data_IF_881934691464
#
_entry.id   IF_881934691464
#
_cell.length_a   1.000
_cell.length_b   1.000
_cell.length_c   1.000
_cell.angle_alpha   90.00
_cell.angle_beta   90.00
_cell.angle_gamma   90.00
#
_symmetry.space_group_name_H-M   'P 1'
#
loop_
_entity.id
_entity.type
_entity.pdbx_description
1 polymer ?
#
# COMPACT_ATOMS: atom_id res chain seq x y z
N UNK A 1 -17.85 9.07 22.70
CA UNK A 1 -16.97 8.05 22.52
C UNK A 1 -15.44 8.72 22.03
N UNK A 2 -14.44 8.26 22.51
CA UNK A 2 -13.33 8.62 22.46
C UNK A 2 -12.82 8.71 21.06
N UNK A 3 -12.69 10.44 20.64
CA UNK A 3 -12.97 11.06 19.62
C UNK A 3 -11.61 11.44 18.93
N UNK A 4 -10.04 10.84 19.92
CA UNK A 4 -8.68 11.28 19.37
C UNK A 4 -8.68 11.08 18.23
N UNK A 5 -8.98 10.55 17.65
CA UNK A 5 -8.85 10.59 16.21
C UNK A 5 -9.48 11.48 15.45
N UNK A 6 -10.04 12.52 15.88
CA UNK A 6 -10.93 13.72 15.07
C UNK A 6 -9.50 14.64 15.35
N UNK A 7 -9.67 14.93 16.60
CA UNK A 7 -8.73 15.65 16.56
C UNK A 7 -6.84 15.78 16.25
N UNK A 8 -6.33 14.62 15.81
CA UNK A 8 -5.09 14.40 15.28
C UNK A 8 -5.21 14.73 13.68
N UNK A 9 -6.44 14.36 13.05
CA UNK A 9 -7.31 14.51 11.90
C UNK A 9 -6.57 16.49 11.59
N UNK A 10 -7.63 16.90 12.19
CA UNK A 10 -7.38 18.23 12.07
C UNK A 10 -6.05 19.47 12.81
N UNK A 11 -5.33 18.43 13.76
CA UNK A 11 -4.13 19.19 14.08
C UNK A 11 -3.11 18.87 13.02
N UNK A 12 -3.02 18.23 11.80
CA UNK A 12 -2.01 17.65 11.11
C UNK A 12 -2.28 18.53 9.58
N UNK A 13 -3.94 18.53 9.55
CA UNK A 13 -4.07 19.13 8.38
C UNK A 13 -4.17 20.82 8.92
N UNK A 14 -3.97 21.34 10.00
CA UNK A 14 -3.22 23.04 10.22
C UNK A 14 -1.91 22.81 10.16
N UNK A 15 -1.33 21.87 10.77
CA UNK A 15 -0.20 21.32 10.26
C UNK A 15 0.65 21.77 8.87
N UNK A 16 -0.15 20.90 8.21
CA UNK A 16 0.07 20.78 6.68
C UNK A 16 -0.13 22.87 6.22
N UNK A 17 -1.02 23.52 6.55
CA UNK A 17 -1.34 24.44 6.35
C UNK A 17 0.27 25.21 6.80
N UNK A 18 1.15 24.95 7.84
CA UNK A 18 2.25 25.97 8.29
C UNK A 18 3.18 25.57 7.21
N UNK A 19 3.02 24.51 6.76
CA UNK A 19 3.96 23.58 5.90
C UNK A 19 4.30 23.69 4.55
N UNK A 20 2.61 24.10 4.13
CA UNK A 20 2.19 25.24 2.56
C UNK A 20 2.89 26.32 2.84
N UNK A 21 2.40 27.32 4.04
CA UNK A 21 3.10 28.43 4.09
C UNK A 21 4.99 28.77 3.95
N UNK A 22 5.25 27.58 4.44
CA UNK A 22 7.00 27.16 4.68
C UNK A 22 7.45 26.94 3.28
N UNK A 23 6.85 26.34 2.11
CA UNK A 23 7.48 25.97 0.99
C UNK A 23 7.25 26.53 0.02
N UNK A 24 6.03 28.01 0.14
CA UNK A 24 5.96 28.82 -0.67
C UNK A 24 7.07 29.94 -0.65
N UNK A 25 7.68 29.94 0.66
CA UNK A 25 8.77 30.96 1.21
C UNK A 25 10.37 30.15 0.63
N UNK A 26 10.31 28.80 0.75
CA UNK A 26 11.16 27.97 0.13
C UNK A 26 11.32 28.52 -1.31
N UNK A 27 13.26 27.99 -1.48
CA UNK A 27 13.99 27.86 -2.59
C UNK A 27 13.11 26.62 -3.78
N UNK A 28 12.26 26.80 -4.30
CA UNK A 28 12.01 25.24 -4.83
C UNK A 28 13.10 25.46 -6.49
N UNK A 29 13.08 23.76 -6.31
CA UNK A 29 13.83 23.54 -7.30
C UNK A 29 13.18 22.49 -8.80
N UNK A 30 13.30 21.40 -9.12
CA UNK A 30 12.39 20.53 -10.08
C UNK A 30 11.33 19.57 -8.92
N UNK A 31 10.67 19.75 -10.08
CA UNK A 31 9.48 19.30 -9.60
C UNK A 31 8.55 17.89 -10.76
N UNK A 32 8.40 17.10 -9.93
CA UNK A 32 7.34 16.45 -11.11
C UNK A 32 6.08 15.81 -10.29
N UNK A 33 5.07 15.33 -11.53
CA UNK A 33 4.26 14.60 -10.73
C UNK A 33 3.51 13.45 -11.98
N UNK A 34 2.99 12.13 -11.85
CA UNK A 34 2.50 11.55 -12.52
C UNK A 34 1.02 11.24 -12.05
N UNK A 35 0.46 11.77 -12.72
CA UNK A 35 -0.94 12.22 -12.88
C UNK A 35 -1.82 10.41 -13.06
N UNK A 36 -2.40 9.49 -12.76
CA UNK A 36 -2.64 8.64 -12.51
C UNK A 36 -4.86 9.01 -12.84
N UNK A 37 -5.46 7.79 -13.79
CA UNK A 37 -6.33 7.92 -13.97
C UNK A 37 -7.19 7.68 -12.02
N UNK A 38 -8.52 8.24 -12.00
CA UNK A 38 -9.17 8.59 -10.41
C UNK A 38 -9.92 6.72 -10.99
N UNK A 39 -8.88 5.85 -9.45
CA UNK A 39 -9.76 4.64 -9.43
C UNK A 39 -11.53 4.26 -9.77
N UNK A 40 -11.54 3.73 -10.62
CA UNK A 40 -13.23 3.13 -10.66
C UNK A 40 -13.34 1.80 -9.96
N UNK A 41 -14.63 1.96 -8.83
CA UNK A 41 -15.29 0.85 -8.20
C UNK A 41 -15.22 -0.57 -9.44
N UNK A 42 -15.31 -0.87 -10.21
CA UNK A 42 -15.56 -1.90 -11.00
C UNK A 42 -14.26 -2.19 -11.63
N UNK A 43 -12.65 -1.76 -10.59
CA UNK A 43 -11.42 -1.96 -11.17
C UNK A 43 -11.01 -2.83 -9.97
N UNK A 44 -12.07 -2.53 -8.29
CA UNK A 44 -11.76 -3.59 -7.47
C UNK A 44 -11.95 -5.40 -7.76
N UNK A 45 -12.68 -5.24 -9.18
CA UNK A 45 -13.17 -7.14 -8.84
C UNK A 45 -12.05 -7.10 -10.05
N UNK A 46 -12.23 -5.92 -11.42
CA UNK A 46 -11.06 -6.00 -12.41
C UNK A 46 -10.09 -5.22 -12.64
N UNK A 47 -9.24 -5.50 -12.60
CA UNK A 47 -7.92 -4.57 -12.60
C UNK A 47 -7.83 -3.90 -13.61
N UNK A 48 -6.91 -2.95 -14.02
CA UNK A 48 -6.70 -2.62 -15.08
C UNK A 48 -5.72 -3.42 -15.91
N UNK A 49 -5.82 -3.40 -17.21
CA UNK A 49 -4.43 -4.07 -17.98
C UNK A 49 -3.76 -3.54 -18.88
N UNK A 50 -4.24 -1.73 -18.64
CA UNK A 50 -3.25 -0.59 -18.73
C UNK A 50 -3.73 0.65 -18.00
N UNK A 51 -2.96 1.70 -17.38
CA UNK A 51 -2.67 2.92 -17.13
C UNK A 51 -2.11 4.05 -17.63
N UNK A 52 -2.39 4.94 -18.34
CA UNK A 52 -1.97 5.75 -18.74
C UNK A 52 -1.78 6.57 -17.79
N UNK A 53 -0.46 6.92 -18.09
CA UNK A 53 -0.05 8.27 -17.35
C UNK A 53 0.36 9.50 -18.04
N UNK A 54 -0.67 10.63 -17.25
CA UNK A 54 0.18 12.05 -17.87
C UNK A 54 1.29 12.81 -16.69
N UNK A 55 1.92 13.62 -17.27
CA UNK A 55 2.91 14.16 -17.01
C UNK A 55 2.69 15.65 -16.26
N UNK A 56 3.15 16.25 -15.28
CA UNK A 56 3.00 17.62 -14.69
C UNK A 56 4.29 18.18 -13.73
N UNK A 57 4.56 19.50 -13.94
CA UNK A 57 5.46 19.68 -12.64
C UNK A 57 4.66 20.87 -12.08
N UNK A 58 4.49 20.14 -10.49
CA UNK A 58 3.22 20.53 -10.02
C UNK A 58 3.71 22.06 -9.03
N UNK A 59 3.26 22.40 -9.02
CA UNK A 59 3.39 23.96 -8.32
C UNK A 59 3.22 23.46 -6.79
N UNK A 60 4.00 24.16 -5.47
CA UNK A 60 3.46 23.72 -4.33
C UNK A 60 2.34 23.47 -3.80
N UNK A 61 0.92 24.90 -4.22
CA UNK A 61 0.09 24.33 -3.58
C UNK A 61 -0.29 22.99 -3.90
N UNK A 62 -0.64 22.93 -5.30
CA UNK A 62 -0.90 21.00 -5.91
C UNK A 62 -0.25 19.71 -4.98
N UNK A 63 0.43 20.39 -4.59
CA UNK A 63 1.56 19.49 -3.80
C UNK A 63 0.96 19.50 -2.37
N UNK A 64 0.73 20.45 -1.92
CA UNK A 64 -0.21 20.44 -0.87
C UNK A 64 -1.25 20.09 -0.55
N UNK A 65 -2.16 20.03 -1.36
CA UNK A 65 -3.40 19.75 -1.64
C UNK A 65 -3.81 18.41 -2.14
N UNK A 66 -2.71 17.94 -2.55
CA UNK A 66 -2.27 16.38 -2.83
C UNK A 66 -2.47 15.94 -1.41
N UNK A 67 -1.47 16.35 -0.19
CA UNK A 67 -1.44 16.08 0.85
C UNK A 67 -2.53 16.08 2.13
N UNK A 68 -3.42 16.99 1.65
CA UNK A 68 -4.56 17.28 2.43
C UNK A 68 -5.87 16.46 1.77
N UNK A 69 -5.47 15.51 0.82
CA UNK A 69 -6.76 14.99 -0.05
C UNK A 69 -7.02 13.41 1.14
N UNK A 70 -8.18 13.97 1.72
CA UNK A 70 -8.62 12.73 2.55
C UNK A 70 -9.66 11.84 1.87
N UNK A 71 -10.62 12.14 1.22
CA UNK A 71 -11.59 12.12 0.89
C UNK A 71 -11.99 11.58 -0.43
N UNK A 72 -13.13 10.59 -1.53
CA UNK A 72 -13.47 11.09 -2.29
C UNK A 72 -14.79 11.77 -2.80
N UNK A 73 -14.02 12.43 -3.94
CA UNK A 73 -14.59 13.50 -4.51
C UNK A 73 -15.68 12.76 -5.12
N UNK A 74 -17.54 12.96 -4.88
CA UNK A 74 -18.55 12.62 -5.63
C UNK A 74 -18.81 13.54 -6.55
N UNK A 75 -18.15 13.93 -7.34
CA UNK A 75 -18.25 14.54 -8.86
C UNK A 75 -19.62 13.27 -8.88
N UNK A 76 -20.67 13.74 -9.91
CA UNK A 76 -21.58 12.76 -10.13
C UNK A 76 -21.71 12.73 -11.97
N UNK A 77 -20.85 11.79 -11.65
CA UNK A 77 -20.39 11.04 -12.93
C UNK A 77 -21.65 10.10 -12.91
N UNK A 78 -22.66 9.91 -13.69
CA UNK A 78 -24.15 9.83 -13.97
C UNK A 78 -24.18 7.87 -14.08
N UNK A 79 -22.99 7.43 -14.35
CA UNK A 79 -23.13 5.53 -14.38
C UNK A 79 -21.55 5.11 -13.60
N UNK A 80 -20.73 6.14 -13.04
CA UNK A 80 -19.41 4.78 -12.47
C UNK A 80 -19.35 5.39 -11.46
N UNK A 81 -19.32 4.75 -10.30
CA UNK A 81 -18.73 5.10 -8.48
C UNK A 81 -17.11 4.94 -8.57
N UNK A 82 -16.51 5.95 -8.10
CA UNK A 82 -14.96 5.42 -7.65
C UNK A 82 -14.96 5.11 -6.63
N UNK A 83 -13.88 4.29 -6.68
CA UNK A 83 -13.65 3.50 -5.81
C UNK A 83 -12.87 3.95 -4.63
N UNK A 84 -13.25 3.63 -3.35
CA UNK A 84 -12.89 3.95 -1.87
C UNK A 84 -11.86 2.51 -1.51
N UNK A 85 -11.74 1.70 -1.71
CA UNK A 85 -10.84 0.86 -1.67
C UNK A 85 -10.04 0.73 -2.52
N UNK A 86 -9.62 1.54 -3.19
CA UNK A 86 -8.58 1.74 -4.43
C UNK A 86 -8.23 3.18 -4.34
N UNK A 87 -7.03 3.26 -3.07
CA UNK A 87 -6.21 4.41 -3.10
C UNK A 87 -5.97 5.14 -3.84
N UNK A 88 -6.02 7.03 -4.70
CA UNK A 88 -5.76 7.49 -5.24
C UNK A 88 -4.06 7.66 -4.86
N UNK A 89 -2.82 7.39 -5.98
CA UNK A 89 -1.69 7.70 -5.69
C UNK A 89 -1.42 9.04 -6.24
N UNK A 90 -0.52 9.18 -5.92
CA UNK A 90 0.58 11.10 -6.42
C UNK A 90 2.33 10.28 -6.56
N UNK A 91 2.54 9.58 -7.52
CA UNK A 91 3.82 9.41 -7.48
C UNK A 91 4.66 10.73 -8.58
N UNK A 92 5.35 11.61 -7.40
CA UNK A 92 5.85 12.70 -7.49
C UNK A 92 6.98 12.96 -7.07
N UNK A 93 7.68 13.92 -7.05
CA UNK A 93 8.53 14.70 -6.01
C UNK A 93 8.70 16.04 -6.22
N UNK A 94 8.93 16.96 -5.48
CA UNK A 94 9.50 18.35 -5.20
C UNK A 94 10.57 18.69 -4.62
N UNK A 95 11.89 19.74 -5.06
CA UNK A 95 13.29 19.63 -4.61
C UNK A 95 12.52 20.84 -3.80
N UNK A 96 13.20 20.70 -2.43
CA UNK A 96 13.70 21.97 -1.45
C UNK A 96 14.87 22.28 -1.41
N UNK A 97 15.82 23.87 -2.10
CA UNK A 97 16.93 23.68 -1.99
C UNK A 97 17.33 24.42 -0.15
N UNK A 98 16.65 25.27 0.37
CA UNK A 98 16.80 25.80 1.26
C UNK A 98 15.60 25.45 2.72
N UNK A 99 15.54 25.91 4.09
CA UNK A 99 14.89 25.70 5.20
C UNK A 99 14.54 24.20 5.59
N UNK A 100 15.57 23.51 5.06
CA UNK A 100 15.49 21.84 5.33
C UNK A 100 15.60 21.57 6.81
N UNK A 101 16.05 21.96 7.87
CA UNK A 101 15.53 21.79 9.46
C UNK A 101 14.05 21.94 9.74
N UNK A 102 13.64 23.27 9.11
CA UNK A 102 12.40 23.45 9.21
C UNK A 102 11.18 22.81 8.78
N UNK A 103 11.73 22.14 7.35
CA UNK A 103 11.21 21.22 6.33
C UNK A 103 10.83 20.09 7.43
N UNK A 104 11.98 19.49 7.66
CA UNK A 104 12.32 18.35 8.60
C UNK A 104 11.35 17.90 9.68
N UNK A 105 11.54 18.69 10.21
CA UNK A 105 10.83 19.28 11.37
C UNK A 105 9.46 19.22 11.65
N UNK A 106 8.96 19.89 10.69
CA UNK A 106 7.08 20.04 10.35
C UNK A 106 6.44 19.06 9.71
N UNK A 107 7.29 17.74 8.91
CA UNK A 107 6.64 17.01 8.27
C UNK A 107 6.96 15.56 9.23
N UNK A 108 8.33 15.82 10.18
CA UNK A 108 8.29 14.88 11.49
C UNK A 108 6.93 15.21 12.04
N UNK A 109 6.36 16.01 12.49
CA UNK A 109 5.00 16.66 12.96
C UNK A 109 3.85 16.31 12.64
N UNK A 110 3.64 16.24 11.61
CA UNK A 110 2.83 16.15 10.66
C UNK A 110 2.52 14.26 10.62
N UNK A 111 3.82 13.62 10.20
CA UNK A 111 3.78 12.27 10.27
C UNK A 111 3.43 11.59 11.55
N UNK A 112 4.09 12.41 13.09
CA UNK A 112 3.90 11.49 14.01
C UNK A 112 1.95 11.67 14.43
N UNK A 113 1.64 12.93 13.91
CA UNK A 113 0.03 12.95 14.23
C UNK A 113 -0.63 11.82 12.84
N UNK A 114 -0.26 11.80 11.90
CA UNK A 114 -1.23 10.77 11.00
C UNK A 114 -0.29 9.26 11.66
N UNK A 115 0.70 9.00 12.68
CA UNK A 115 0.26 8.11 13.43
C UNK A 115 -0.53 7.72 14.58
N UNK A 116 -0.73 8.64 15.00
CA UNK A 116 -1.44 9.08 16.36
C UNK A 116 -2.71 8.56 15.51
N UNK A 117 -3.12 9.00 14.69
CA UNK A 117 -4.81 9.08 13.74
C UNK A 117 -5.11 7.26 13.74
N UNK A 118 -3.78 6.92 12.75
CA UNK A 118 -3.72 5.46 12.42
C UNK A 118 -4.43 4.37 13.78
N UNK A 119 -3.67 4.87 15.03
CA UNK A 119 -3.49 3.85 16.33
C UNK A 119 -5.16 4.26 16.85
N UNK A 120 -5.44 5.48 16.63
CA UNK A 120 -6.50 6.03 17.47
C UNK A 120 -7.72 5.72 16.73
N UNK A 121 -7.65 5.21 15.17
CA UNK A 121 -8.74 4.48 14.15
C UNK A 121 -8.64 2.87 14.62
N UNK A 122 -7.58 2.70 15.11
CA UNK A 122 -7.39 1.15 15.09
C UNK A 122 -8.04 0.19 16.73
N UNK A 123 -8.05 1.63 17.21
CA UNK A 123 -8.00 1.10 18.86
C UNK A 123 -10.05 1.57 18.96
N UNK A 124 -10.77 1.95 18.05
CA UNK A 124 -11.75 2.12 18.12
C UNK A 124 -12.76 1.06 18.69
N UNK A 125 -12.19 -0.21 18.03
CA UNK A 125 -12.83 -1.80 18.49
C UNK A 125 -11.59 -2.49 17.55
N UNK A 126 -11.89 -3.51 18.39
CA UNK A 126 -11.05 -5.16 18.13
C UNK A 126 -11.40 -5.53 16.60
N UNK A 127 -12.97 -5.39 16.23
CA UNK A 127 -13.25 -5.97 15.16
C UNK A 127 -12.74 -4.99 13.59
N UNK A 128 -12.36 -5.33 12.96
CA UNK A 128 -11.98 -5.15 11.58
C UNK A 128 -13.09 -4.23 11.07
N UNK A 129 -14.04 -5.19 10.71
CA UNK A 129 -15.39 -4.75 9.73
C UNK A 129 -15.80 -3.49 10.42
N UNK A 130 -16.01 -3.71 11.32
CA UNK A 130 -17.21 -2.42 12.31
C UNK A 130 -16.66 -1.31 12.44
N UNK A 131 -14.98 -0.98 12.66
CA UNK A 131 -13.88 0.07 11.97
C UNK A 131 -14.41 0.85 11.71
N UNK A 132 -14.74 0.29 10.09
CA UNK A 132 -15.33 1.53 9.09
C UNK A 132 -16.34 1.93 9.17
N UNK A 133 -17.12 0.95 9.74
CA UNK A 133 -18.56 1.64 9.89
C UNK A 133 -18.64 2.69 10.60
N UNK A 134 -18.22 2.68 12.07
CA UNK A 134 -17.69 3.69 13.02
C UNK A 134 -17.18 4.84 12.41
N UNK A 135 -15.77 4.91 12.45
CA UNK A 135 -15.28 5.76 11.16
C UNK A 135 -16.04 6.69 10.76
N UNK A 136 -17.02 6.23 9.59
CA UNK A 136 -17.80 6.50 8.60
C UNK A 136 -19.19 7.33 9.04
N UNK A 137 -19.21 7.15 10.30
CA UNK A 137 -20.59 7.89 11.00
C UNK A 137 -20.02 9.03 11.10
N UNK A 138 -19.36 9.40 11.81
CA UNK A 138 -18.02 10.35 12.14
C UNK A 138 -17.91 11.34 10.74
N UNK A 139 -17.09 10.45 9.90
CA UNK A 139 -16.12 11.10 8.61
C UNK A 139 -16.88 10.65 7.54
N UNK A 140 -17.81 10.56 7.38
CA UNK A 140 -18.30 9.74 5.55
C UNK A 140 -17.05 9.97 4.87
N UNK A 141 -17.11 9.41 3.81
CA UNK A 141 -15.94 8.93 2.44
C UNK A 141 -14.77 8.84 2.89
N UNK A 142 -14.45 9.34 4.21
CA UNK A 142 -12.81 9.34 4.50
C UNK A 142 -12.21 7.95 4.04
N UNK A 143 -10.73 8.16 3.40
CA UNK A 143 -10.36 7.02 3.14
C UNK A 143 -9.05 7.03 3.84
N UNK A 144 -9.03 6.03 4.97
CA UNK A 144 -8.37 5.86 6.24
C UNK A 144 -6.99 5.94 6.14
N UNK A 145 -6.25 5.39 4.41
CA UNK A 145 -5.26 5.47 3.94
C UNK A 145 -4.53 6.35 3.80
N UNK A 146 -5.48 7.58 3.08
CA UNK A 146 -4.72 8.75 2.80
C UNK A 146 -4.52 9.56 3.51
N UNK A 147 -5.48 9.55 4.93
CA UNK A 147 -4.95 10.02 6.17
C UNK A 147 -3.94 9.99 6.81
N UNK A 148 -3.27 8.68 6.92
CA UNK A 148 -2.29 7.85 7.25
C UNK A 148 -0.94 7.82 7.08
N UNK A 149 -1.14 8.29 5.50
CA UNK A 149 0.40 7.81 5.16
C UNK A 149 1.27 9.22 5.48
N UNK A 150 2.39 8.08 5.54
CA UNK A 150 3.46 9.72 5.46
C UNK A 150 3.98 10.04 4.71
N UNK A 151 4.18 11.42 4.61
CA UNK A 151 4.97 12.15 3.66
C UNK A 151 6.66 11.58 4.03
N UNK A 152 7.42 11.73 2.96
CA UNK A 152 8.81 10.85 2.56
C UNK A 152 9.66 12.06 2.70
N UNK A 153 10.58 12.40 3.23
CA UNK A 153 12.00 13.77 2.97
C UNK A 153 13.03 12.14 2.37
N UNK A 154 13.65 12.61 1.58
CA UNK A 154 14.86 12.30 1.05
C UNK A 154 16.02 13.25 1.23
N UNK A 155 17.08 13.02 2.04
CA UNK A 155 17.69 14.05 2.15
C UNK A 155 19.38 13.97 1.56
N UNK A 156 19.36 12.84 1.34
CA UNK A 156 20.81 12.45 0.96
C UNK A 156 20.96 13.17 -0.46
N UNK A 157 22.11 12.84 -0.90
CA UNK A 157 22.39 13.16 -2.61
C UNK A 157 21.91 12.69 -3.64
N UNK A 158 21.11 12.60 -4.47
CA UNK A 158 20.30 11.63 -5.39
C UNK A 158 21.41 11.72 -6.53
N UNK A 159 22.13 10.30 -7.07
CA UNK A 159 22.46 10.31 -8.35
C UNK A 159 21.35 9.74 -9.21
N UNK A 160 20.55 9.28 -9.19
CA UNK A 160 19.48 8.84 -9.91
C UNK A 160 18.22 8.45 -8.85
N UNK A 161 16.69 9.10 -9.55
CA UNK A 161 15.77 8.63 -8.95
C UNK A 161 14.40 8.46 -10.32
N UNK A 162 14.01 7.46 -9.89
CA UNK A 162 13.03 6.81 -11.33
C UNK A 162 11.60 5.98 -10.46
N UNK A 163 10.98 6.44 -11.11
CA UNK A 163 9.75 5.28 -10.60
C UNK A 163 8.97 4.23 -11.66
N UNK A 164 8.85 3.46 -10.93
CA UNK A 164 8.52 1.88 -12.08
C UNK A 164 7.36 0.92 -11.43
N UNK A 165 6.44 0.72 -11.87
CA UNK A 165 5.35 -0.35 -11.70
C UNK A 165 5.86 -1.49 -11.29
N UNK A 166 5.10 -1.78 -10.25
CA UNK A 166 5.35 -3.05 -9.78
C UNK A 166 4.05 -4.32 -9.06
N UNK A 167 4.01 -5.09 -9.43
CA UNK A 167 2.81 -5.78 -8.53
C UNK A 167 3.54 -6.46 -7.23
N UNK A 168 2.77 -6.15 -6.40
CA UNK A 168 3.28 -6.20 -4.81
C UNK A 168 2.93 -7.77 -4.71
N UNK A 169 3.28 -8.38 -4.06
CA UNK A 169 3.80 -9.52 -3.36
C UNK A 169 3.57 -9.33 -1.71
N UNK A 170 2.37 -10.12 -1.16
CA UNK A 170 2.80 -10.22 0.39
C UNK A 170 3.14 -11.22 0.89
N UNK A 171 3.95 -11.35 1.69
CA UNK A 171 4.20 -12.92 2.02
C UNK A 171 4.29 -12.99 3.56
N UNK A 172 3.26 -13.72 3.96
CA UNK A 172 2.83 -13.96 5.60
C UNK A 172 3.24 -15.43 5.81
N UNK A 173 4.01 -15.23 7.30
CA UNK A 173 4.35 -16.77 7.89
C UNK A 173 2.56 -17.17 8.53
N UNK A 174 2.39 -18.31 8.54
CA UNK A 174 1.40 -18.80 9.12
C UNK A 174 1.67 -20.05 9.36
N UNK A 175 0.58 -20.42 10.66
CA UNK A 175 0.45 -21.97 10.80
C UNK A 175 -0.58 -22.68 9.95
N UNK A 176 -0.78 -23.73 10.46
CA UNK A 176 -2.06 -24.99 9.78
C UNK A 176 -3.52 -24.36 10.38
N UNK A 177 -3.30 -24.50 11.98
CA UNK A 177 -3.71 -24.22 12.59
C UNK A 177 -4.38 -22.70 12.57
N UNK A 178 -4.07 -21.97 12.25
CA UNK A 178 -4.75 -20.64 12.21
C UNK A 178 -5.00 -20.35 10.90
N UNK A 179 -5.21 -21.23 9.54
CA UNK A 179 -5.84 -21.58 8.96
C UNK A 179 -6.81 -22.13 8.55
N UNK A 180 -6.99 -23.33 9.69
CA UNK A 180 -8.06 -24.08 9.80
C UNK A 180 -9.22 -22.94 10.52
N UNK A 181 -8.77 -22.18 11.49
CA UNK A 181 -9.75 -21.93 12.21
C UNK A 181 -10.24 -20.16 11.74
N UNK A 182 -9.68 -19.97 10.27
CA UNK A 182 -9.96 -18.72 9.84
C UNK A 182 -11.28 -19.93 9.16
N UNK A 183 -10.89 -20.97 8.29
CA UNK A 183 -11.98 -21.44 7.48
C UNK A 183 -13.58 -22.02 8.37
N UNK A 184 -13.02 -22.29 9.44
CA UNK A 184 -14.08 -22.24 10.22
C UNK A 184 -14.80 -21.15 10.74
N UNK A 185 -14.55 -20.22 10.77
CA UNK A 185 -15.18 -18.51 10.97
C UNK A 185 -15.65 -18.51 9.53
N UNK A 186 -15.21 -18.38 8.46
CA UNK A 186 -15.75 -18.09 7.32
C UNK A 186 -17.22 -19.53 6.80
N UNK A 187 -17.21 -20.37 7.39
CA UNK A 187 -18.44 -21.36 7.26
C UNK A 187 -18.94 -20.78 7.73
N UNK A 188 -18.80 -20.24 9.02
CA UNK A 188 -20.07 -19.87 10.21
C UNK A 188 -20.69 -18.12 9.55
N UNK A 189 -19.72 -17.59 8.95
CA UNK A 189 -20.31 -16.37 8.81
C UNK A 189 -20.95 -16.25 7.21
N UNK A 190 -20.54 -17.51 6.23
CA UNK A 190 -21.47 -17.70 5.02
C UNK A 190 -22.95 -18.55 5.37
N UNK A 191 -23.27 -17.15 4.40
CA UNK A 191 -24.92 -16.77 4.42
C UNK A 191 -25.03 -16.21 3.43
N UNK A 192 -26.37 -16.66 2.80
CA UNK A 192 -26.82 -16.16 1.36
C UNK A 192 -26.82 -14.66 1.27
N UNK A 193 -26.89 -14.20 0.11
CA UNK A 193 -27.08 -12.61 0.25
C UNK A 193 -27.38 -12.06 -1.71
N UNK A 194 -26.78 -11.34 -1.86
CA UNK A 194 -27.49 -10.73 -3.66
C UNK A 194 -26.86 -11.40 -4.22
N UNK A 195 -25.25 -11.61 -3.82
CA UNK A 195 -24.45 -12.29 -5.13
C UNK A 195 -24.23 -14.09 -4.83
N UNK A 196 -25.14 -14.76 -3.87
CA UNK A 196 -24.58 -15.63 -3.36
C UNK A 196 -26.07 -16.86 -3.12
N UNK A 197 -26.23 -17.50 -3.78
CA UNK A 197 -27.50 -18.71 -4.00
C UNK A 197 -27.52 -19.16 -2.05
N UNK A 198 -28.70 -19.61 -2.07
CA UNK A 198 -28.97 -21.06 -0.76
C UNK A 198 -27.70 -22.23 -0.91
N UNK A 199 -27.89 -22.51 -2.55
CA UNK A 199 -27.06 -23.61 -3.11
C UNK A 199 -25.83 -23.34 -3.24
N UNK A 200 -25.02 -21.78 -3.84
CA UNK A 200 -23.65 -21.67 -3.80
C UNK A 200 -23.27 -21.84 -2.32
N UNK A 201 -23.85 -21.14 -1.37
CA UNK A 201 -23.78 -21.42 0.14
C UNK A 201 -23.35 -22.57 0.50
N UNK A 202 -24.35 -23.63 0.56
CA UNK A 202 -24.12 -24.94 0.67
C UNK A 202 -23.03 -25.84 -0.28
N UNK A 203 -22.73 -25.33 -1.04
CA UNK A 203 -21.43 -26.03 -1.93
C UNK A 203 -20.30 -25.22 -1.46
N UNK A 204 -19.92 -23.80 -1.34
CA UNK A 204 -18.74 -23.31 -0.52
C UNK A 204 -18.43 -23.54 1.17
N UNK A 205 -19.60 -23.86 1.79
CA UNK A 205 -19.08 -24.69 3.10
C UNK A 205 -18.58 -26.14 3.06
N UNK A 206 -19.42 -26.86 1.84
CA UNK A 206 -18.83 -28.20 1.40
C UNK A 206 -17.29 -28.13 1.45
N UNK A 207 -17.27 -26.79 0.18
CA UNK A 207 -15.29 -26.95 -0.03
C UNK A 207 -14.60 -26.64 1.10
N UNK A 208 -15.34 -25.77 1.66
CA UNK A 208 -14.16 -25.31 3.44
C UNK A 208 -13.97 -26.73 4.11
N UNK A 209 -15.09 -27.12 4.30
CA UNK A 209 -14.84 -28.24 4.82
C UNK A 209 -13.93 -29.68 4.56
N UNK A 210 -14.07 -29.48 3.53
CA UNK A 210 -12.88 -30.52 2.45
C UNK A 210 -11.34 -29.45 2.81
N UNK A 211 -11.14 -28.62 2.18
CA UNK A 211 -10.47 -27.75 2.76
C UNK A 211 -9.48 -28.05 4.51
N UNK A 212 -10.50 -27.78 5.43
CA UNK A 212 -10.34 -28.31 6.73
C UNK A 212 -9.85 -29.67 7.18
N UNK A 213 -10.30 -30.26 6.66
CA UNK A 213 -10.17 -32.30 6.46
C UNK A 213 -8.45 -32.15 5.90
N UNK A 214 -8.42 -31.57 5.02
CA UNK A 214 -7.27 -31.59 4.27
C UNK A 214 -5.90 -31.39 5.08
N UNK A 215 -6.28 -29.66 5.48
CA UNK A 215 -5.58 -29.28 6.38
C UNK A 215 -4.85 -29.56 7.74
N UNK A 216 -5.83 -30.34 8.59
CA UNK A 216 -6.41 -31.34 9.77
C UNK A 216 -5.23 -32.23 9.74
N UNK A 217 -5.49 -33.57 8.34
CA UNK A 217 -4.66 -34.27 8.31
C UNK A 217 -2.69 -33.90 8.41
N UNK A 218 -2.39 -32.57 7.44
CA UNK A 218 -0.98 -32.54 7.46
C UNK A 218 -0.55 -31.78 8.44
N UNK A 219 -1.41 -31.21 9.41
CA UNK A 219 -1.06 -30.50 10.33
C UNK A 219 -0.75 -32.15 11.66
N UNK A 220 -1.87 -32.77 11.45
CA UNK A 220 -1.56 -33.92 12.32
C UNK A 220 0.15 -34.71 11.80
N UNK A 221 0.56 -35.13 10.73
CA UNK A 221 1.41 -35.26 9.85
C UNK A 221 2.53 -34.58 10.40
N UNK A 222 3.10 -32.66 10.30
CA UNK A 222 3.45 -32.14 10.73
C UNK A 222 3.76 -31.86 12.10
N UNK A 223 2.78 -32.26 13.04
CA UNK A 223 3.13 -33.06 14.44
C UNK A 223 4.22 -33.91 14.87
N UNK A 224 4.05 -34.99 14.17
CA UNK A 224 4.85 -36.23 14.64
C UNK A 224 6.31 -36.08 13.85
N UNK A 225 6.31 -35.26 13.19
CA UNK A 225 7.73 -34.85 12.37
C UNK A 225 8.19 -33.81 13.09
N UNK A 226 10.01 -34.23 14.01
CA UNK A 226 10.55 -33.03 14.42
C UNK A 226 9.87 -31.61 14.28
N UNK A 227 9.91 -30.45 15.46
CA UNK A 227 8.70 -29.07 15.46
C UNK A 227 9.55 -27.85 14.09
N UNK A 228 10.92 -28.45 13.91
CA UNK A 228 11.85 -27.56 12.90
C UNK A 228 11.31 -27.05 11.63
N UNK A 229 11.09 -28.36 10.43
CA UNK A 229 11.40 -28.35 9.44
C UNK A 229 9.98 -27.52 8.30
N UNK A 230 8.80 -28.06 8.77
CA UNK A 230 8.02 -27.57 7.71
C UNK A 230 7.48 -26.04 8.19
N UNK A 231 7.87 -24.88 7.20
CA UNK A 231 6.98 -23.98 7.38
C UNK A 231 6.71 -23.30 6.34
N UNK A 232 5.04 -22.87 6.73
CA UNK A 232 4.11 -22.08 5.97
C UNK A 232 3.73 -20.53 5.70
N UNK A 233 3.48 -20.12 4.60
CA UNK A 233 3.38 -19.28 4.21
C UNK A 233 2.12 -18.81 3.46
N UNK A 234 1.32 -17.59 3.28
CA UNK A 234 0.33 -16.90 2.53
C UNK A 234 1.32 -16.18 1.87
N UNK A 235 1.12 -16.37 0.17
CA UNK A 235 2.14 -15.75 -0.54
C UNK A 235 0.37 -15.71 -1.71
N UNK A 236 0.44 -14.00 -1.47
CA UNK A 236 -0.83 -13.38 -2.48
C UNK A 236 -0.05 -12.22 -2.79
N UNK A 237 -0.22 -12.44 -4.24
CA UNK A 237 -0.29 -11.34 -5.48
C UNK A 237 -1.10 -10.02 -5.21
N UNK A 238 -0.93 -8.90 -5.48
CA UNK A 238 -2.34 -8.20 -5.56
C UNK A 238 -2.08 -8.20 -7.22
N UNK A 239 -3.48 -7.70 -7.40
CA UNK A 239 -3.92 -8.20 -8.69
C UNK A 239 -4.03 -6.50 -9.20
N UNK A 240 -3.78 -5.49 -8.47
CA UNK A 240 -3.58 -4.08 -9.07
C UNK A 240 -2.24 -3.59 -8.94
N UNK A 241 -1.29 -2.79 -9.91
CA UNK A 241 -0.13 -2.52 -10.20
C UNK A 241 0.01 -1.19 -8.91
N UNK A 242 1.30 -1.35 -8.16
CA UNK A 242 2.04 -0.12 -7.40
C UNK A 242 3.21 0.10 -8.16
N UNK A 243 2.84 1.83 -7.94
CA UNK A 243 4.27 2.60 -8.30
C UNK A 243 5.25 2.79 -7.45
N UNK A 244 6.60 2.02 -7.45
CA UNK A 244 7.64 2.35 -6.42
C UNK A 244 8.21 3.21 -7.25
N UNK A 245 9.03 4.00 -5.94
CA UNK A 245 10.24 4.70 -6.65
C UNK A 245 11.18 4.00 -6.36
N UNK A 246 12.25 4.26 -7.09
CA UNK A 246 14.05 3.62 -6.85
C UNK A 246 15.12 4.96 -6.70
N UNK A 247 15.63 5.16 -5.50
CA UNK A 247 16.59 5.89 -5.23
C UNK A 247 18.40 5.59 -5.62
N UNK A 248 18.95 5.92 -5.93
CA UNK A 248 20.24 5.48 -6.03
C UNK A 248 20.80 7.03 -5.73
N UNK A 249 21.78 6.96 -4.56
CA UNK A 249 21.82 7.99 -4.02
C UNK A 249 23.94 8.67 -4.29
N UNK A 250 24.56 9.47 -4.37
CA UNK A 250 25.62 9.33 -4.42
C UNK A 250 26.24 8.58 -3.46
N UNK A 251 27.61 8.44 -3.23
CA UNK A 251 28.42 7.53 -2.25
C UNK A 251 29.36 8.61 -1.90
N UNK A 252 29.10 8.87 -0.41
CA UNK A 252 29.79 10.58 0.06
C UNK A 252 31.23 10.54 -0.11
N UNK A 253 31.99 8.84 -0.40
CA UNK A 253 33.61 8.55 -0.56
C UNK A 253 33.96 8.51 -1.79
N UNK A 254 32.98 8.46 -2.58
CA UNK A 254 33.93 7.91 -3.87
C UNK A 254 32.17 8.31 -5.32
N UNK A 255 32.25 9.77 -5.54
CA UNK A 255 31.02 10.29 -6.56
C UNK A 255 30.68 9.30 -7.48
N UNK A 256 32.13 8.70 -8.19
CA UNK A 256 32.15 7.98 -9.52
C UNK A 256 31.71 6.10 -9.29
N UNK A 257 31.47 5.60 -7.84
CA UNK A 257 31.62 4.66 -7.92
C UNK A 257 30.57 4.33 -8.81
N UNK A 258 30.79 2.83 -9.28
CA UNK A 258 29.93 2.47 -10.63
C UNK A 258 29.34 0.94 -9.90
N UNK A 259 29.89 0.50 -8.74
CA UNK A 259 30.02 -0.49 -8.29
C UNK A 259 28.57 -0.76 -7.18
N UNK A 260 28.21 0.22 -6.52
CA UNK A 260 27.31 0.75 -6.45
C UNK A 260 26.58 1.59 -5.48
N UNK A 261 25.98 2.66 -5.36
CA UNK A 261 25.47 3.34 -4.38
C UNK A 261 24.10 2.69 -3.73
N UNK A 262 24.19 3.23 -2.53
CA UNK A 262 22.71 2.42 -1.58
C UNK A 262 21.70 2.92 -2.49
N UNK A 263 21.09 1.88 -2.61
CA UNK A 263 19.92 1.71 -3.31
C UNK A 263 18.51 1.68 -2.54
N UNK A 264 17.46 2.70 -2.85
CA UNK A 264 16.23 2.65 -1.51
C UNK A 264 15.34 2.31 -3.29
N UNK A 265 14.64 1.08 -2.58
CA UNK A 265 13.39 0.87 -3.41
C UNK A 265 11.69 0.82 -2.36
N UNK A 266 11.00 1.71 -2.43
CA UNK A 266 9.71 1.69 -1.47
C UNK A 266 8.68 2.26 -1.77
N UNK A 267 7.33 2.13 -2.15
CA UNK A 267 5.97 2.27 -2.98
C UNK A 267 5.84 3.35 -2.40
N UNK A 268 5.58 4.22 -4.04
CA UNK A 268 5.36 6.23 -3.49
C UNK A 268 3.92 6.65 -3.67
N UNK A 269 3.02 6.39 -2.53
CA UNK A 269 1.58 7.21 -3.03
C UNK A 269 1.57 8.39 -2.66
N UNK A 270 2.43 8.73 -2.27
CA UNK A 270 2.56 10.40 -2.14
C UNK A 270 3.61 10.89 -2.91
N UNK A 271 3.67 12.34 -3.35
CA UNK A 271 5.30 12.96 -3.80
C UNK A 271 5.66 12.59 -2.57
N UNK A 272 7.07 12.66 -2.85
CA UNK A 272 8.36 13.28 -1.88
C UNK A 272 8.95 14.66 -1.57
N UNK A 273 9.41 14.81 -0.79
CA UNK A 273 10.57 15.76 -0.65
C UNK A 273 11.66 15.68 -0.76
N UNK A 274 12.52 16.20 -1.30
CA UNK A 274 13.65 16.43 -1.85
C UNK A 274 14.34 17.05 -0.89
N UNK A 275 15.82 16.82 -0.87
CA UNK A 275 16.40 18.08 -0.32
C UNK A 275 17.79 18.22 -1.45
N UNK A 276 17.79 17.48 -2.74
CA UNK A 276 19.31 17.41 -3.72
C UNK A 276 18.21 16.52 -4.83
N UNK A 277 18.90 17.78 -6.27
CA UNK A 277 18.31 17.64 -7.39
C UNK A 277 18.88 15.80 -8.17
N UNK A 278 17.81 15.58 -8.44
CA UNK A 278 18.34 14.03 -8.70
C UNK A 278 19.32 14.13 -10.40
N UNK A 279 20.33 13.84 -10.10
CA UNK A 279 21.42 13.72 -11.33
C UNK A 279 20.68 12.99 -12.43
N UNK A 280 19.99 11.73 -12.56
CA UNK A 280 19.47 11.23 -13.67
C UNK A 280 17.91 10.85 -12.90
N UNK A 281 17.40 11.76 -13.67
CA UNK A 281 15.44 11.21 -13.51
C UNK A 281 15.24 10.41 -14.39
N UNK A 282 14.10 9.35 -14.12
CA UNK A 282 13.40 8.76 -14.87
C UNK A 282 12.00 8.63 -14.81
N UNK A 283 10.94 9.27 -15.62
CA UNK A 283 9.39 9.87 -15.04
C UNK A 283 8.95 8.24 -15.31
N UNK A 284 7.75 8.60 -14.27
CA UNK A 284 6.92 6.93 -14.64
C UNK A 284 6.22 6.88 -16.18
N UNK A 285 6.84 5.83 -16.80
CA UNK A 285 5.81 5.07 -18.13
C UNK A 285 4.40 4.65 -17.73
N UNK A 286 3.85 4.54 -18.99
CA UNK A 286 2.19 4.05 -18.93
C UNK A 286 2.38 2.47 -18.48
N UNK A 287 1.33 2.07 -17.44
CA UNK A 287 1.53 0.89 -17.53
C UNK A 287 0.70 -0.43 -18.09
N UNK A 288 1.65 -1.43 -18.77
CA UNK A 288 0.73 -2.22 -19.72
C UNK A 288 1.14 -3.62 -18.94
N UNK A 289 -0.18 -4.62 -18.53
CA UNK A 289 0.15 -5.24 -17.87
C UNK A 289 1.14 -6.54 -19.20
N UNK A 290 2.27 -6.69 -18.85
CA UNK A 290 2.66 -7.62 -19.38
C UNK A 290 3.09 -8.94 -19.16
N UNK A 291 3.34 -9.72 -20.44
CA UNK A 291 3.39 -11.38 -19.90
C UNK A 291 4.33 -11.59 -18.12
N UNK A 292 3.75 -12.41 -17.41
CA UNK A 292 4.95 -12.31 -16.19
C UNK A 292 5.83 -12.83 -16.59
N UNK A 293 7.00 -11.78 -16.53
CA UNK A 293 8.24 -12.97 -16.11
C UNK A 293 8.18 -13.39 -15.05
N UNK A 294 8.68 -14.75 -15.38
CA UNK A 294 8.48 -16.03 -14.22
C UNK A 294 9.88 -15.59 -13.35
N UNK A 295 9.57 -15.42 -12.12
CA UNK A 295 10.23 -14.67 -11.11
C UNK A 295 10.77 -16.41 -10.91
N UNK A 296 11.87 -16.15 -10.85
CA UNK A 296 13.07 -17.77 -10.63
C UNK A 296 12.34 -18.50 -9.54
N UNK A 297 12.19 -19.76 -10.02
CA UNK A 297 11.60 -20.95 -9.16
C UNK A 297 11.09 -20.59 -8.24
N UNK A 298 9.16 -19.96 -8.57
CA UNK A 298 8.57 -20.35 -7.49
C UNK A 298 8.30 -22.00 -7.04
N UNK A 299 8.21 -22.85 -7.90
CA UNK A 299 8.52 -24.38 -7.52
C UNK A 299 9.24 -24.93 -7.18
N UNK A 300 10.46 -24.46 -7.54
CA UNK A 300 11.88 -25.06 -6.10
C UNK A 300 11.88 -24.86 -4.68
N UNK A 301 10.80 -23.49 -4.73
CA UNK A 301 10.69 -23.09 -3.22
C UNK A 301 9.77 -23.12 -2.29
N UNK A 302 8.47 -22.98 -3.48
CA UNK A 302 7.27 -23.37 -2.98
C UNK A 302 6.37 -24.75 -3.27
N UNK A 303 6.06 -25.47 -2.32
CA UNK A 303 4.55 -26.34 -2.39
C UNK A 303 3.22 -25.50 -2.52
N UNK A 304 2.53 -25.67 -3.88
CA UNK A 304 1.06 -25.19 -2.73
C UNK A 304 0.56 -26.15 -2.59
N UNK A 305 -0.60 -25.41 -0.80
CA UNK A 305 -0.89 -26.53 -0.28
C UNK A 305 -2.74 -25.72 -0.39
N UNK A 306 -2.96 -24.88 -0.65
CA UNK A 306 -4.26 -24.01 -1.03
C UNK A 306 -4.51 -23.14 -1.45
N UNK A 307 -4.27 -23.16 -3.43
CA UNK A 307 -4.01 -22.15 -3.94
C UNK A 307 -5.04 -21.03 -3.92
N UNK A 308 -6.47 -21.42 -3.42
CA UNK A 308 -7.20 -20.43 -3.66
C UNK A 308 -6.89 -18.83 -2.43
N UNK A 309 -6.09 -19.01 -1.91
CA UNK A 309 -5.90 -18.34 -0.35
C UNK A 309 -4.49 -17.86 -0.60
N UNK A 310 -3.68 -18.67 -1.68
CA UNK A 310 -2.67 -18.70 -1.96
C UNK A 310 -1.22 -19.45 -0.62
N UNK A 311 -1.93 -20.22 -0.18
CA UNK A 311 -0.98 -21.16 1.03
C UNK A 311 -0.31 -21.80 0.27
N UNK A 312 1.08 -21.80 1.00
CA UNK A 312 2.17 -22.90 0.49
C UNK A 312 3.03 -23.15 1.85
N UNK A 313 3.33 -24.38 1.25
CA UNK A 313 4.37 -24.66 2.47
C UNK A 313 5.92 -24.10 1.63
N UNK A 314 6.97 -24.39 2.23
CA UNK A 314 8.33 -23.92 2.08
C UNK A 314 9.04 -24.84 1.66
N UNK A 315 9.81 -25.10 0.83
CA UNK A 315 10.54 -26.83 0.56
C UNK A 315 11.85 -26.12 0.51
N UNK A 316 12.32 -24.90 0.13
CA UNK A 316 13.53 -24.40 0.00
C UNK A 316 13.91 -22.87 0.76
N UNK A 317 14.74 -22.64 1.97
CA UNK A 317 14.36 -21.17 2.04
C UNK A 317 15.35 -20.67 1.46
N UNK A 318 15.38 -19.16 0.73
CA UNK A 318 16.41 -18.21 0.23
C UNK A 318 17.22 -18.06 1.07
N UNK A 319 18.71 -18.15 0.67
CA UNK A 319 19.54 -17.85 1.30
C UNK A 319 19.73 -16.56 1.16
#
# INVERSE_FOLDING_TARGET
MNTDFAHYNEEQLRKLGELHSLLRHSDIGSSYLATLPEPRSVEELNPPQEINVTHSVPDVDTLVDIYRQQRVDKVHVRDEHYSTKITRKYPGFVVVRNNHDQVMSLVGEINRLRDKFAEAVKAITHYQDSRSEILHQVYPWLVTLQVSRNIRIVTEQIRSLGFTWQIPVIHKFTRLETVIDRLRREITELQPDISLTKQDVERLKQERTEEIMMLSLLNDEVSHDDENLRKFRLIRESNFPAVNVNIRYTSPEDPDDVHGPYKLNFRAPLPLILFSEPGRFNPLKNYVKGERQKRGDFNEKYRSVLPRIGLVEVIRESK
#
